data_IF_377438043371
#
_entry.id   IF_377438043371
#
_cell.length_a   1.000
_cell.length_b   1.000
_cell.length_c   1.000
_cell.angle_alpha   90.00
_cell.angle_beta   90.00
_cell.angle_gamma   90.00
#
_symmetry.space_group_name_H-M   'P 1'
#
loop_
_entity.id
_entity.type
_entity.pdbx_description
1 polymer ?
#
# COMPACT_ATOMS: atom_id res chain seq x y z
N UNK A 1 3.57 -8.31 -5.06
CA UNK A 1 4.09 -9.25 -4.43
C UNK A 1 4.10 -10.81 -5.16
N UNK A 2 4.78 -11.66 -5.47
CA UNK A 2 4.63 -13.18 -6.19
C UNK A 2 4.79 -14.20 -5.01
N UNK A 3 3.74 -15.47 -5.27
CA UNK A 3 3.44 -16.21 -4.17
C UNK A 3 3.78 -17.50 -4.87
N UNK A 4 4.27 -18.21 -4.13
CA UNK A 4 4.11 -19.85 -4.61
C UNK A 4 2.81 -20.75 -3.62
N UNK A 5 2.02 -21.16 -4.62
CA UNK A 5 0.86 -22.25 -3.79
C UNK A 5 1.53 -22.80 -2.97
N UNK A 6 2.67 -23.36 -3.45
CA UNK A 6 3.14 -24.92 -3.35
C UNK A 6 4.84 -24.68 -2.01
N UNK A 7 4.29 -23.73 -0.94
CA UNK A 7 5.42 -23.58 -0.08
C UNK A 7 5.62 -24.79 0.40
N UNK A 8 7.36 -24.53 0.98
CA UNK A 8 7.78 -25.68 1.50
C UNK A 8 7.35 -25.85 3.33
N UNK A 9 7.35 -24.77 3.35
CA UNK A 9 6.68 -24.78 5.00
C UNK A 9 4.94 -24.61 5.62
N UNK A 10 4.44 -24.91 4.49
CA UNK A 10 2.88 -24.60 4.28
C UNK A 10 2.18 -24.41 2.59
N UNK A 11 0.72 -24.11 2.81
CA UNK A 11 0.04 -23.24 2.30
C UNK A 11 -0.17 -22.27 1.28
N UNK A 12 0.45 -21.89 0.56
CA UNK A 12 0.25 -19.99 0.24
C UNK A 12 -1.58 -19.46 0.29
N UNK A 13 -1.64 -20.40 -0.04
CA UNK A 13 -3.42 -19.64 0.61
C UNK A 13 -3.48 -19.22 1.51
N UNK A 14 -3.06 -20.00 2.82
CA UNK A 14 -3.19 -19.79 4.28
C UNK A 14 -2.50 -18.42 4.68
N UNK A 15 -1.07 -18.52 4.10
CA UNK A 15 0.00 -17.55 3.83
C UNK A 15 -0.59 -16.22 3.42
N UNK A 16 -1.97 -16.31 2.30
CA UNK A 16 -1.81 -15.53 1.60
C UNK A 16 -3.36 -14.65 2.49
N UNK A 17 -4.09 -15.09 3.01
CA UNK A 17 -4.97 -14.58 4.50
C UNK A 17 -4.05 -13.67 5.39
N UNK A 18 -3.44 -14.23 5.83
CA UNK A 18 -2.66 -13.50 7.00
C UNK A 18 -2.00 -11.98 6.49
N UNK A 19 -1.47 -12.43 4.63
CA UNK A 19 -0.66 -11.58 4.09
C UNK A 19 -1.51 -10.53 3.79
N UNK A 20 -3.01 -10.67 3.33
CA UNK A 20 -3.96 -9.72 3.69
C UNK A 20 -4.42 -8.81 4.50
N UNK A 21 -4.66 -9.55 5.40
CA UNK A 21 -4.97 -9.14 6.95
C UNK A 21 -3.89 -8.08 7.39
N UNK A 22 -2.58 -7.95 7.27
CA UNK A 22 -1.55 -7.51 7.60
C UNK A 22 -1.55 -5.99 6.65
N UNK A 23 -1.59 -6.56 5.24
CA UNK A 23 -1.24 -5.84 3.95
C UNK A 23 -2.17 -5.72 2.87
N UNK A 24 -3.40 -5.20 3.35
CA UNK A 24 -4.46 -5.50 2.47
C UNK A 24 -3.87 -4.80 0.83
N UNK A 25 -3.60 -4.12 1.16
CA UNK A 25 -3.37 -3.16 -0.55
C UNK A 25 -2.39 -3.84 -1.35
N UNK A 26 -1.75 -4.89 -0.38
CA UNK A 26 -0.40 -5.24 -1.37
C UNK A 26 -1.34 -6.32 -2.25
N UNK A 27 -0.79 -5.86 -3.87
CA UNK A 27 -1.30 -7.13 -5.07
C UNK A 27 -0.48 -7.84 -5.32
N UNK A 28 -1.41 -9.15 -5.39
CA UNK A 28 -0.61 -10.97 -5.29
C UNK A 28 -1.05 -11.22 -6.72
N UNK A 29 0.21 -11.42 -7.06
CA UNK A 29 -0.08 -12.83 -8.08
C UNK A 29 0.24 -14.44 -7.69
N UNK A 30 -0.37 -15.18 -7.88
CA UNK A 30 -0.24 -16.41 -7.25
C UNK A 30 0.81 -17.44 -8.25
N UNK A 31 2.11 -17.98 -8.67
CA UNK A 31 2.33 -18.98 -9.43
C UNK A 31 2.12 -20.68 -8.41
N UNK A 32 1.85 -21.39 -9.39
CA UNK A 32 1.63 -22.97 -8.83
C UNK A 32 1.90 -23.98 -9.89
N UNK A 33 2.32 -25.45 -9.60
CA UNK A 33 2.34 -26.56 -10.07
C UNK A 33 0.80 -27.24 -10.05
N UNK A 34 0.05 -26.77 -9.58
CA UNK A 34 -1.41 -27.60 -9.33
C UNK A 34 -2.82 -26.84 -10.45
N UNK A 35 -2.93 -26.99 -11.29
CA UNK A 35 -3.71 -27.76 -12.56
C UNK A 35 -5.14 -27.57 -12.12
N UNK A 36 -5.29 -28.25 -10.76
CA UNK A 36 -7.10 -28.31 -10.66
C UNK A 36 -7.84 -26.90 -10.11
N UNK A 37 -9.16 -26.90 -10.96
CA UNK A 37 -9.57 -26.40 -11.48
C UNK A 37 -10.33 -25.68 -10.24
N UNK A 38 -10.73 -26.47 -8.44
CA UNK A 38 -10.97 -26.36 -7.44
C UNK A 38 -10.06 -25.38 -7.08
N UNK A 39 -8.03 -24.84 -7.52
CA UNK A 39 -7.58 -24.19 -6.73
C UNK A 39 -7.25 -22.95 -7.24
N UNK A 40 -7.84 -23.12 -8.89
CA UNK A 40 -8.01 -22.17 -10.25
C UNK A 40 -9.24 -20.92 -9.06
N UNK A 41 -9.86 -21.50 -8.81
CA UNK A 41 -10.79 -20.92 -8.35
C UNK A 41 -10.59 -20.00 -6.41
N UNK A 42 -9.99 -20.67 -5.86
CA UNK A 42 -9.36 -19.98 -4.98
C UNK A 42 -8.37 -18.97 -5.43
N UNK A 43 -7.57 -18.87 -6.54
CA UNK A 43 -6.94 -18.05 -7.09
C UNK A 43 -7.54 -16.70 -8.12
N UNK A 44 -9.04 -16.76 -7.60
CA UNK A 44 -9.44 -15.84 -7.97
C UNK A 44 -10.48 -14.86 -6.84
N UNK A 45 -9.82 -15.38 -5.84
CA UNK A 45 -10.67 -14.81 -4.86
C UNK A 45 -10.32 -13.03 -5.06
N UNK A 46 -11.32 -12.31 -4.09
CA UNK A 46 -11.14 -10.83 -4.43
C UNK A 46 -9.60 -10.41 -3.61
N UNK A 47 -8.97 -9.93 -4.27
CA UNK A 47 -7.81 -9.29 -4.11
C UNK A 47 -6.28 -10.04 -4.41
N UNK A 48 -6.55 -10.72 -5.80
CA UNK A 48 -5.34 -11.68 -6.05
C UNK A 48 -6.01 -11.06 -7.60
N UNK A 49 -4.68 -10.49 -8.51
CA UNK A 49 -4.45 -10.03 -9.41
C UNK A 49 -4.18 -10.78 -10.90
N UNK A 50 -3.54 -11.95 -10.39
CA UNK A 50 -3.44 -13.48 -11.67
C UNK A 50 -2.91 -14.75 -11.06
N UNK A 51 -3.43 -15.48 -11.99
CA UNK A 51 -3.34 -17.16 -11.11
C UNK A 51 -2.08 -17.34 -12.06
N UNK A 52 -1.21 -17.93 -12.26
CA UNK A 52 -0.10 -18.93 -13.41
C UNK A 52 0.49 -20.03 -12.97
N UNK A 53 -0.15 -20.80 -13.78
CA UNK A 53 0.44 -22.51 -14.01
C UNK A 53 1.62 -22.39 -14.27
N UNK A 54 2.40 -23.29 -13.68
CA UNK A 54 3.57 -23.80 -13.81
C UNK A 54 3.80 -25.13 -14.82
N UNK A 55 4.53 -25.08 -16.03
CA UNK A 55 5.73 -24.06 -16.51
C UNK A 55 5.26 -23.42 -17.02
N UNK A 56 5.23 -22.17 -17.19
CA UNK A 56 4.65 -20.91 -18.22
C UNK A 56 6.89 -20.44 -18.75
N UNK A 57 6.17 -19.98 -20.10
CA UNK A 57 7.19 -19.20 -20.76
C UNK A 57 7.38 -17.95 -19.97
N UNK A 58 8.20 -17.35 -19.58
CA UNK A 58 9.34 -16.26 -18.98
C UNK A 58 8.32 -14.68 -19.79
N UNK A 59 8.89 -14.85 -20.93
CA UNK A 59 8.12 -13.99 -21.93
C UNK A 59 6.67 -13.60 -21.81
N UNK A 60 5.61 -14.58 -21.25
CA UNK A 60 4.40 -14.54 -21.05
C UNK A 60 3.73 -14.36 -19.87
N UNK A 61 4.81 -14.54 -18.78
CA UNK A 61 4.55 -13.92 -17.35
C UNK A 61 4.94 -12.47 -17.59
N UNK A 62 6.34 -12.11 -18.52
CA UNK A 62 6.63 -10.99 -18.05
C UNK A 62 5.17 -9.50 -18.41
N UNK A 63 4.66 -10.58 -19.57
CA UNK A 63 3.32 -9.40 -20.08
C UNK A 63 2.41 -9.71 -19.05
N UNK A 64 2.32 -10.44 -18.71
CA UNK A 64 1.10 -10.15 -17.34
C UNK A 64 1.82 -9.79 -16.19
N UNK A 65 3.22 -9.86 -15.96
CA UNK A 65 3.42 -9.15 -14.71
C UNK A 65 3.03 -7.25 -15.38
N UNK A 66 3.55 -6.94 -16.82
CA UNK A 66 3.69 -5.56 -16.92
C UNK A 66 2.32 -5.10 -17.15
N UNK A 67 1.32 -6.05 -17.48
CA UNK A 67 -0.46 -5.72 -17.21
C UNK A 67 -0.88 -5.28 -15.73
N UNK A 68 -0.46 -6.19 -14.73
CA UNK A 68 -0.49 -5.60 -13.68
C UNK A 68 -0.07 -4.45 -12.73
N UNK A 69 0.90 -4.41 -13.05
CA UNK A 69 2.09 -3.23 -13.03
C UNK A 69 0.93 -1.91 -13.45
N UNK A 70 1.08 -2.27 -14.66
CA UNK A 70 0.38 -1.18 -15.43
C UNK A 70 -0.99 -0.65 -15.14
N UNK A 71 -1.57 -1.97 -14.08
CA UNK A 71 -3.39 -1.41 -13.81
C UNK A 71 -2.92 -0.73 -12.38
N UNK A 72 -1.73 -1.09 -11.65
CA UNK A 72 -1.39 -0.71 -10.46
C UNK A 72 -1.39 0.85 -10.70
N UNK A 73 -0.04 1.23 -11.91
CA UNK A 73 -0.02 2.14 -12.17
C UNK A 73 -1.07 3.36 -12.22
N UNK A 74 -2.13 3.21 -13.01
CA UNK A 74 -3.28 3.68 -13.75
C UNK A 74 -3.76 3.87 -11.97
N UNK A 75 -3.89 2.74 -11.44
CA UNK A 75 -4.23 3.31 -10.04
C UNK A 75 -3.55 3.83 -8.87
N UNK A 76 -2.77 4.66 -9.20
CA UNK A 76 -1.56 4.94 -8.42
C UNK A 76 -2.00 6.81 -8.64
N UNK A 77 -3.34 6.87 -8.61
CA UNK A 77 -4.14 7.50 -7.92
C UNK A 77 -4.23 7.42 -6.65
N UNK A 78 -3.47 6.16 -6.47
CA UNK A 78 -3.87 5.17 -5.28
C UNK A 78 -4.03 6.09 -3.83
N UNK A 79 -5.46 6.41 -3.56
CA UNK A 79 -5.40 7.00 -2.39
C UNK A 79 -5.02 5.80 -1.22
N UNK A 80 -4.20 5.54 -1.15
CA UNK A 80 -3.13 3.87 -0.39
C UNK A 80 -1.97 3.97 -0.51
N UNK A 81 -1.68 4.00 0.79
CA UNK A 81 0.55 3.75 1.32
C UNK A 81 0.47 2.41 2.40
N UNK A 82 1.35 1.51 2.36
CA UNK A 82 1.49 0.58 3.16
C UNK A 82 2.64 0.36 2.94
N UNK A 83 3.89 -0.23 4.22
CA UNK A 83 4.90 -0.32 4.48
C UNK A 83 5.25 -1.41 5.27
N UNK A 84 3.97 -2.20 5.62
CA UNK A 84 3.90 -3.23 6.80
C UNK A 84 3.73 -2.72 8.34
N UNK A 85 4.03 -1.34 8.38
CA UNK A 85 4.12 -0.68 9.51
C UNK A 85 2.67 -0.13 9.68
N UNK A 86 3.35 1.33 8.84
CA UNK A 86 2.04 2.10 8.62
C UNK A 86 1.01 1.60 7.11
N UNK A 87 -0.28 1.95 7.68
CA UNK A 87 -1.29 1.40 6.60
C UNK A 87 -2.37 2.70 6.39
N UNK A 88 -2.50 3.57 5.49
CA UNK A 88 -3.10 4.67 4.90
C UNK A 88 -3.87 4.49 3.96
N UNK A 89 -5.62 5.10 3.95
CA UNK A 89 -6.67 4.58 3.10
C UNK A 89 -6.68 6.70 3.02
N UNK A 90 -5.77 7.38 2.19
CA UNK A 90 -6.18 8.82 2.07
C UNK A 90 -7.46 9.41 1.05
N UNK A 91 -8.62 8.51 0.95
CA UNK A 91 -10.08 8.97 0.41
C UNK A 91 -10.63 8.40 1.77
N UNK A 92 -10.75 7.75 2.02
CA UNK A 92 -11.53 6.82 3.79
C UNK A 92 -11.25 7.88 5.11
N UNK A 93 -10.02 8.16 5.00
CA UNK A 93 -9.18 8.59 6.41
C UNK A 93 -8.46 7.64 7.15
N UNK A 94 -8.91 6.26 7.15
CA UNK A 94 -8.43 5.18 7.79
C UNK A 94 -6.96 5.51 7.83
N UNK A 95 -6.04 5.20 8.73
CA UNK A 95 -5.07 4.77 9.26
C UNK A 95 -4.76 3.88 10.14
N UNK A 96 -3.74 2.89 10.42
CA UNK A 96 -3.11 1.51 11.04
C UNK A 96 -1.82 1.81 11.12
N UNK A 97 -1.25 1.92 12.40
CA UNK A 97 0.20 1.77 12.29
C UNK A 97 0.60 0.59 13.67
N UNK A 98 1.08 -0.39 13.23
CA UNK A 98 1.37 -1.58 13.95
C UNK A 98 -0.11 -2.13 14.33
N UNK A 99 -0.81 -2.02 13.76
CA UNK A 99 -1.99 -2.69 13.19
C UNK A 99 -3.22 -1.98 14.67
N UNK A 100 -2.77 -0.85 14.96
CA UNK A 100 -3.33 0.25 16.04
C UNK A 100 -4.00 0.67 15.00
N UNK A 101 -4.95 1.41 15.38
CA UNK A 101 -5.98 2.70 14.05
C UNK A 101 -5.22 3.99 14.80
N UNK A 102 -5.23 4.61 13.72
CA UNK A 102 -4.75 6.15 14.39
C UNK A 102 -5.37 6.91 12.92
N UNK A 103 -5.77 8.15 13.59
CA UNK A 103 -7.06 9.24 13.28
C UNK A 103 -5.47 10.43 12.77
N UNK A 104 -5.47 10.73 11.13
CA UNK A 104 -4.88 12.27 10.89
C UNK A 104 -6.41 12.94 10.52
N UNK A 105 -5.77 14.01 10.58
CA UNK A 105 -6.27 15.19 10.25
C UNK A 105 -6.21 15.20 8.99
N UNK A 106 -7.12 16.16 8.12
CA UNK A 106 -7.68 16.72 6.31
C UNK A 106 -5.79 17.03 6.02
N UNK A 107 -5.43 18.18 6.75
CA UNK A 107 -3.92 18.15 6.24
C UNK A 107 -2.83 17.64 6.96
N UNK A 108 -3.39 16.39 7.49
CA UNK A 108 -2.12 15.76 8.13
C UNK A 108 -2.33 14.53 6.95
N UNK A 109 -3.41 14.18 6.71
CA UNK A 109 -3.46 13.58 5.35
C UNK A 109 -2.84 13.61 4.17
N UNK A 110 -3.09 15.19 3.72
CA UNK A 110 -2.63 15.71 2.23
C UNK A 110 -0.93 15.65 2.12
N UNK A 111 -0.30 16.05 3.82
CA UNK A 111 0.93 15.97 3.95
C UNK A 111 1.99 15.04 3.45
N UNK A 112 0.94 13.18 4.36
CA UNK A 112 1.24 12.12 4.11
C UNK A 112 1.57 11.68 2.89
N UNK A 113 -0.09 12.02 2.25
CA UNK A 113 -0.31 11.58 0.76
C UNK A 113 0.99 12.17 0.07
N UNK A 114 1.17 13.32 0.27
CA UNK A 114 2.92 13.94 -0.61
C UNK A 114 3.55 12.97 -0.42
N UNK A 115 3.95 13.22 1.11
CA UNK A 115 5.23 12.36 1.76
C UNK A 115 5.51 11.03 0.51
N UNK A 116 4.40 10.10 1.09
CA UNK A 116 4.52 8.71 0.54
C UNK A 116 4.08 8.40 -0.91
N UNK A 117 4.07 9.95 -1.78
CA UNK A 117 4.39 9.73 -3.26
C UNK A 117 5.83 9.89 -3.88
N UNK A 118 6.01 10.81 -2.99
CA UNK A 118 7.73 10.79 -3.23
C UNK A 118 9.15 10.27 -2.13
N UNK A 119 8.86 9.02 -2.32
CA UNK A 119 9.35 8.27 -1.21
C UNK A 119 11.17 8.71 -1.80
N UNK A 120 12.19 8.37 -0.20
CA UNK A 120 13.27 8.85 -0.56
C UNK A 120 13.83 10.13 -1.47
N UNK A 121 12.86 11.14 -1.36
CA UNK A 121 13.35 12.66 -2.04
C UNK A 121 13.07 13.91 -0.58
N UNK A 122 13.99 14.35 -0.97
CA UNK A 122 14.03 15.79 0.03
C UNK A 122 13.49 16.88 -0.63
N UNK A 123 11.99 16.87 0.04
CA UNK A 123 11.05 17.38 -0.25
C UNK A 123 11.68 18.67 0.67
N UNK A 124 11.74 20.34 -0.47
CA UNK A 124 12.12 21.75 0.64
C UNK A 124 10.81 21.78 1.13
N UNK A 125 10.33 22.71 1.86
CA UNK A 125 9.36 23.13 2.65
C UNK A 125 8.52 24.05 1.63
N UNK A 126 9.39 24.93 0.88
CA UNK A 126 8.72 25.59 -0.73
C UNK A 126 7.35 24.46 -1.63
N UNK A 127 8.23 23.39 -1.61
CA UNK A 127 7.78 22.54 -2.98
C UNK A 127 6.86 21.66 -2.06
N UNK A 128 6.71 21.40 -0.38
CA UNK A 128 5.97 20.71 0.29
C UNK A 128 4.45 22.28 -0.12
N UNK A 129 4.54 23.23 0.48
CA UNK A 129 3.59 24.22 0.29
C UNK A 129 2.68 23.95 -1.30
N UNK A 130 3.60 24.30 -2.05
CA UNK A 130 3.33 23.99 -3.61
C UNK A 130 2.06 22.49 -3.74
N UNK A 131 3.27 21.53 -3.41
CA UNK A 131 2.22 20.41 -3.69
C UNK A 131 0.96 19.95 -2.75
N UNK A 132 0.79 20.55 -1.72
CA UNK A 132 -0.22 20.87 -0.69
C UNK A 132 -1.16 22.20 -0.66
N UNK A 133 -0.85 23.18 -2.23
CA UNK A 133 -1.84 23.88 -2.82
C UNK A 133 -2.91 23.28 -3.71
N UNK A 134 -2.81 21.90 -4.40
CA UNK A 134 -3.83 21.63 -5.63
C UNK A 134 -4.92 20.85 -4.76
N UNK A 135 -6.29 21.48 -4.80
CA UNK A 135 -7.13 20.58 -5.18
C UNK A 135 -8.31 21.41 -4.34
N UNK A 136 -8.47 21.79 -3.02
CA UNK A 136 -9.24 22.05 -2.08
C UNK A 136 -9.49 23.52 -1.92
N UNK A 137 -8.65 24.88 -2.62
CA UNK A 137 -8.54 26.11 -2.44
C UNK A 137 -8.53 26.63 -1.00
N UNK A 138 -7.94 25.32 0.26
CA UNK A 138 -7.33 26.08 1.55
C UNK A 138 -5.73 26.12 1.22
N UNK A 139 -5.85 27.69 1.58
CA UNK A 139 -4.54 28.40 2.32
C UNK A 139 -3.55 27.39 2.97
N UNK A 140 -2.73 26.90 2.86
CA UNK A 140 -1.86 26.02 3.97
C UNK A 140 -0.62 27.30 3.89
N UNK A 141 -0.51 27.78 5.28
CA UNK A 141 0.50 28.97 5.32
C UNK A 141 1.28 27.79 6.15
N UNK A 142 2.90 28.65 5.85
CA UNK A 142 4.29 27.77 6.98
C UNK A 142 4.03 27.23 8.31
N UNK A 143 3.35 27.86 9.05
CA UNK A 143 2.97 27.61 10.55
C UNK A 143 1.86 26.46 10.57
N UNK A 144 0.90 26.24 9.56
CA UNK A 144 0.43 24.86 9.56
C UNK A 144 0.64 23.87 8.81
N UNK A 145 1.64 23.90 7.80
CA UNK A 145 2.98 23.12 7.44
C UNK A 145 3.62 22.56 8.79
N UNK A 146 4.37 23.45 9.67
CA UNK A 146 5.18 23.08 10.61
C UNK A 146 4.31 22.57 11.49
N UNK A 147 2.95 22.68 11.80
CA UNK A 147 2.20 22.20 13.06
C UNK A 147 1.70 20.39 12.65
N UNK A 148 1.08 20.36 11.39
CA UNK A 148 0.71 19.24 10.55
C UNK A 148 2.25 18.09 10.78
N UNK A 149 3.54 18.72 10.13
CA UNK A 149 4.62 17.85 10.39
C UNK A 149 5.08 17.60 11.60
N UNK A 150 4.97 17.95 12.50
CA UNK A 150 4.81 17.87 13.82
C UNK A 150 4.01 16.94 14.86
N UNK A 151 2.92 17.41 14.04
CA UNK A 151 1.54 16.58 14.42
C UNK A 151 1.50 15.05 14.06
N UNK A 152 2.08 14.71 12.95
CA UNK A 152 2.07 13.43 12.00
C UNK A 152 3.20 13.16 12.70
N UNK A 153 4.85 13.39 12.75
CA UNK A 153 5.64 12.75 13.77
C UNK A 153 5.38 12.25 15.26
N UNK A 154 4.06 13.49 16.10
CA UNK A 154 3.89 12.89 17.65
C UNK A 154 3.33 11.38 17.29
N UNK A 155 1.86 11.94 16.19
CA UNK A 155 1.53 10.57 16.51
C UNK A 155 1.98 9.11 15.77
N UNK A 156 2.98 8.86 15.23
CA UNK A 156 3.64 8.12 14.82
C UNK A 156 4.12 8.00 15.92
N UNK A 157 5.43 8.73 16.41
CA UNK A 157 6.31 8.09 17.73
C UNK A 157 5.09 7.55 19.01
N UNK A 158 4.03 8.29 19.23
CA UNK A 158 3.40 7.57 20.51
C UNK A 158 2.80 6.73 20.12
N UNK A 159 2.88 5.77 19.68
CA UNK A 159 2.34 4.33 18.84
C UNK A 159 3.82 3.48 19.22
N UNK A 160 5.03 4.22 18.73
CA UNK A 160 5.77 3.15 18.64
C UNK A 160 6.62 3.54 20.10
N UNK A 161 6.27 4.46 20.79
CA UNK A 161 6.38 4.44 22.11
C UNK A 161 5.83 3.02 23.47
N UNK A 162 4.34 2.95 22.79
CA UNK A 162 3.41 2.55 24.04
C UNK A 162 4.07 0.69 23.39
N UNK A 163 5.26 0.71 22.66
CA UNK A 163 5.54 -0.78 22.34
C UNK A 163 6.62 -1.25 23.06
N UNK A 164 7.24 -0.25 23.90
CA UNK A 164 8.71 -0.66 24.83
C UNK A 164 8.14 -0.53 26.16
#
# INVERSE_FOLDING_TARGET
>A
MLLDVNLPDGNGFDFYREAKERRPYTAIIFLTSNDMENDMFKGYEPGTEDYVTKPFPMSVFQKKLAMVLGRLAKQSGSDCYEDGALTVNFLEMPATLSGRPLVFTPLENRLLKVLTKNPQIVLTRQVLLEKMWDADDNFVDEHALTAATSQVQNKIKMVWYKKS
#
